data_IF_918142031118
#
_entry.id   IF_918142031118
#
_cell.length_a   1.000
_cell.length_b   1.000
_cell.length_c   1.000
_cell.angle_alpha   90.00
_cell.angle_beta   90.00
_cell.angle_gamma   90.00
#
_symmetry.space_group_name_H-M   'P 1'
#
loop_
_entity.id
_entity.type
_entity.pdbx_description
1 polymer ?
#
# COMPACT_ATOMS: atom_id res chain seq x y z
N UNK A 1 34.64 -56.98 3.02
CA UNK A 1 34.17 -55.95 4.38
C UNK A 1 33.21 -55.00 3.73
N UNK A 2 31.95 -54.67 4.43
CA UNK A 2 30.81 -53.90 3.56
C UNK A 2 30.34 -53.36 4.57
N UNK A 3 30.92 -51.74 4.65
CA UNK A 3 30.56 -50.43 5.80
C UNK A 3 28.84 -50.53 5.35
N UNK A 4 27.60 -50.53 6.37
CA UNK A 4 26.67 -49.86 6.10
C UNK A 4 26.71 -47.98 6.56
N UNK A 5 26.64 -47.30 5.70
CA UNK A 5 26.96 -45.93 5.97
C UNK A 5 25.32 -45.55 6.62
N UNK A 6 24.99 -45.34 7.77
CA UNK A 6 23.53 -45.32 8.47
C UNK A 6 23.89 -43.56 8.36
N UNK A 7 22.60 -43.15 7.34
CA UNK A 7 22.87 -41.40 7.36
C UNK A 7 21.60 -41.29 8.54
N UNK A 8 21.96 -40.59 9.69
CA UNK A 8 20.73 -40.29 10.70
C UNK A 8 20.71 -38.88 10.20
N UNK A 9 19.41 -39.08 9.17
CA UNK A 9 18.88 -37.60 8.73
C UNK A 9 17.98 -36.92 10.29
N UNK A 10 18.92 -35.67 10.78
CA UNK A 10 18.43 -34.88 12.32
C UNK A 10 17.61 -33.96 11.20
N UNK A 11 15.76 -34.59 11.27
CA UNK A 11 15.01 -33.30 10.95
C UNK A 11 14.99 -31.68 12.24
N UNK A 12 15.71 -31.04 12.35
CA UNK A 12 15.85 -29.76 12.68
C UNK A 12 14.33 -29.20 12.66
N UNK A 13 13.14 -29.84 13.21
CA UNK A 13 12.09 -29.00 12.84
C UNK A 13 12.22 -27.57 13.95
N UNK A 14 12.59 -26.63 13.27
CA UNK A 14 12.76 -25.06 13.71
C UNK A 14 11.30 -24.85 13.85
N UNK A 15 10.80 -24.92 15.16
CA UNK A 15 9.59 -23.89 15.30
C UNK A 15 9.27 -22.86 14.70
N UNK A 16 8.53 -22.51 13.41
CA UNK A 16 7.96 -21.21 12.31
C UNK A 16 7.95 -19.94 14.21
N UNK A 17 8.58 -19.12 14.62
CA UNK A 17 7.99 -18.12 15.39
C UNK A 17 7.39 -17.51 14.27
N UNK A 18 5.81 -17.54 13.79
CA UNK A 18 4.95 -16.48 13.36
C UNK A 18 5.32 -15.31 14.44
N UNK A 19 6.58 -13.99 13.62
CA UNK A 19 6.30 -13.40 14.41
C UNK A 19 4.85 -12.62 14.76
N UNK A 20 4.08 -12.44 15.82
CA UNK A 20 2.73 -11.72 15.57
C UNK A 20 2.97 -10.22 14.86
N UNK A 21 3.02 -9.68 14.04
CA UNK A 21 3.12 -8.30 13.27
C UNK A 21 2.10 -7.61 14.03
N UNK A 22 2.79 -6.80 14.86
CA UNK A 22 1.89 -5.73 15.92
C UNK A 22 1.50 -5.17 14.98
N UNK A 23 -0.01 -4.94 14.12
CA UNK A 23 -0.54 -4.70 12.64
C UNK A 23 -0.48 -2.91 13.24
N UNK A 24 -1.16 -2.39 14.66
CA UNK A 24 -1.01 -1.67 14.75
C UNK A 24 -0.02 -0.50 14.49
N UNK A 25 1.17 -1.29 15.23
CA UNK A 25 2.52 -0.62 14.66
C UNK A 25 3.22 -0.35 13.44
N UNK A 26 2.79 -1.33 12.66
CA UNK A 26 2.58 -1.37 11.14
C UNK A 26 1.79 -0.15 10.16
N UNK A 27 1.01 -0.46 10.25
CA UNK A 27 -0.25 0.43 9.67
C UNK A 27 0.12 2.10 10.64
N UNK A 28 0.49 2.21 11.50
CA UNK A 28 1.06 3.71 11.94
C UNK A 28 2.30 4.04 11.34
N UNK A 29 3.40 2.68 11.16
CA UNK A 29 4.68 3.38 10.70
C UNK A 29 4.32 3.23 9.16
N UNK A 30 3.81 2.90 8.04
CA UNK A 30 3.33 3.13 6.40
C UNK A 30 2.62 4.29 6.40
N UNK A 31 1.87 5.13 7.31
CA UNK A 31 0.91 6.32 7.57
C UNK A 31 2.02 7.07 7.93
N UNK A 32 3.08 6.89 8.39
CA UNK A 32 4.03 7.80 9.03
C UNK A 32 5.00 8.12 7.95
N UNK A 33 5.05 7.30 6.68
CA UNK A 33 6.12 7.31 5.84
C UNK A 33 7.60 6.47 5.98
N UNK A 34 7.66 5.40 6.95
CA UNK A 34 8.63 4.88 7.58
C UNK A 34 8.70 4.03 6.39
N UNK A 35 10.04 4.16 6.18
CA UNK A 35 10.57 3.08 4.59
C UNK A 35 10.58 1.74 5.13
N UNK A 36 10.90 1.34 6.20
CA UNK A 36 11.20 0.00 6.70
C UNK A 36 9.92 -0.85 6.47
N UNK A 37 8.49 0.14 7.29
CA UNK A 37 7.50 -0.56 7.11
C UNK A 37 6.78 -0.64 6.13
N UNK A 38 7.04 0.63 5.53
CA UNK A 38 6.48 0.33 3.76
C UNK A 38 6.82 -0.78 3.25
N UNK A 39 8.29 -0.79 2.89
CA UNK A 39 8.78 -2.14 2.18
C UNK A 39 8.39 -3.56 2.81
N UNK A 40 7.09 -3.57 3.94
CA UNK A 40 7.05 -4.61 4.87
C UNK A 40 5.32 -5.20 3.58
N UNK A 41 5.25 -4.05 3.27
CA UNK A 41 3.66 -3.83 3.23
C UNK A 41 3.20 -5.47 2.04
N UNK A 42 3.98 -5.69 0.81
CA UNK A 42 3.39 -7.26 0.32
C UNK A 42 3.71 -8.36 1.57
N UNK A 43 4.43 -8.16 2.29
CA UNK A 43 4.36 -9.01 3.31
C UNK A 43 2.96 -8.95 4.19
N UNK A 44 2.87 -7.52 4.78
CA UNK A 44 1.41 -7.45 5.51
C UNK A 44 0.25 -8.07 4.51
N UNK A 45 -0.18 -7.32 3.39
CA UNK A 45 -0.94 -7.86 2.39
C UNK A 45 -1.02 -9.53 2.02
N UNK A 46 -0.49 -10.50 2.01
CA UNK A 46 0.11 -11.68 1.86
C UNK A 46 -1.21 -12.21 2.89
N UNK A 47 -0.93 -12.01 3.86
CA UNK A 47 -2.02 -12.20 5.03
C UNK A 47 -2.88 -11.52 5.53
N UNK A 48 -3.21 -10.56 5.17
CA UNK A 48 -4.36 -9.63 5.69
C UNK A 48 -5.59 -9.75 5.42
N UNK A 49 -6.63 -9.54 6.85
CA UNK A 49 -7.80 -9.67 5.93
C UNK A 49 -8.50 -8.64 5.25
N UNK A 50 -9.82 -8.42 5.35
CA UNK A 50 -10.48 -7.46 4.37
C UNK A 50 -10.36 -5.77 4.88
N UNK A 51 -10.52 -5.77 6.49
CA UNK A 51 -10.10 -4.79 7.30
C UNK A 51 -8.82 -4.36 7.41
N UNK A 52 -8.20 -4.85 7.22
CA UNK A 52 -6.43 -4.92 7.46
C UNK A 52 -6.06 -4.71 6.32
N UNK A 53 -6.48 -5.12 5.03
CA UNK A 53 -6.46 -4.59 3.46
C UNK A 53 -6.32 -3.26 3.60
N UNK A 54 -7.52 -2.90 3.85
CA UNK A 54 -8.17 -1.38 3.42
C UNK A 54 -7.39 -0.60 4.51
N UNK A 55 -6.99 -0.64 6.04
CA UNK A 55 -6.25 0.04 6.62
C UNK A 55 -4.64 -0.29 6.27
N UNK A 56 -4.39 -1.10 5.21
CA UNK A 56 -3.16 -1.04 4.48
C UNK A 56 -3.02 0.12 3.41
N UNK A 57 -4.03 0.10 2.57
CA UNK A 57 -4.35 1.03 1.83
C UNK A 57 -4.47 2.49 1.82
N UNK A 58 -4.94 2.86 3.06
CA UNK A 58 -5.39 3.89 4.01
C UNK A 58 -3.89 4.59 4.11
N UNK A 59 -3.28 3.73 5.01
CA UNK A 59 -1.63 3.77 5.18
C UNK A 59 -0.68 3.93 4.16
N UNK A 60 -0.82 3.65 2.87
CA UNK A 60 -0.17 3.86 1.85
C UNK A 60 -0.34 5.21 1.20
N UNK A 61 -1.54 5.61 1.23
CA UNK A 61 -2.56 6.68 0.50
C UNK A 61 -1.70 8.13 1.23
N UNK A 62 -1.68 7.60 2.90
CA UNK A 62 -0.77 8.90 3.89
C UNK A 62 0.38 8.64 3.29
N UNK A 63 1.17 7.97 3.01
CA UNK A 63 2.25 7.27 2.38
C UNK A 63 2.75 8.30 1.19
N UNK A 64 2.16 8.30 0.64
CA UNK A 64 2.15 8.85 -0.71
C UNK A 64 2.78 10.34 -1.09
N UNK A 65 2.35 11.01 0.60
CA UNK A 65 2.86 12.85 0.64
C UNK A 65 3.74 12.57 1.60
N UNK A 66 4.11 11.26 2.32
CA UNK A 66 5.61 11.81 3.70
C UNK A 66 6.69 11.00 2.87
N UNK A 67 6.65 9.81 2.39
CA UNK A 67 7.57 9.39 1.38
C UNK A 67 6.82 8.60 -0.13
N UNK A 68 7.24 9.24 -1.02
CA UNK A 68 6.43 8.94 -2.34
C UNK A 68 7.03 7.96 -3.25
N UNK A 69 8.41 8.17 -2.98
CA UNK A 69 9.30 6.94 -3.72
C UNK A 69 9.10 5.57 -3.03
N UNK A 70 9.27 5.26 -1.83
CA UNK A 70 8.72 4.16 -0.77
C UNK A 70 7.23 3.47 -1.13
N UNK A 71 6.75 4.88 -1.17
CA UNK A 71 5.22 4.30 -1.25
C UNK A 71 5.17 3.48 -2.92
N UNK A 72 5.41 4.51 -3.94
CA UNK A 72 5.53 3.97 -5.36
C UNK A 72 6.14 2.84 -5.53
N UNK A 73 7.11 2.40 -5.05
CA UNK A 73 7.98 1.00 -5.14
C UNK A 73 7.19 -0.08 -4.32
N UNK A 74 6.37 0.27 -3.16
CA UNK A 74 6.03 -0.79 -2.68
C UNK A 74 4.54 -0.97 -3.26
N UNK A 75 3.89 -0.14 -4.04
CA UNK A 75 2.47 -0.17 -4.55
C UNK A 75 2.95 -0.87 -6.25
N UNK A 76 3.85 -0.93 -6.82
CA UNK A 76 4.73 -1.30 -7.96
C UNK A 76 4.28 -3.19 -7.53
N UNK A 77 5.10 -3.63 -6.76
CA UNK A 77 4.97 -4.98 -5.70
C UNK A 77 3.76 -5.31 -5.71
N UNK A 78 2.60 -4.57 -5.11
CA UNK A 78 1.08 -4.87 -4.85
C UNK A 78 0.70 -5.10 -6.13
N UNK A 79 0.43 -4.31 -6.97
CA UNK A 79 0.30 -4.40 -8.47
C UNK A 79 0.86 -5.72 -9.24
N UNK A 80 1.83 -5.72 -8.95
CA UNK A 80 2.31 -7.04 -10.18
C UNK A 80 1.87 -8.54 -9.02
N UNK A 81 1.40 -8.22 -8.25
CA UNK A 81 1.13 -9.28 -7.42
C UNK A 81 -0.18 -9.43 -7.23
N UNK A 82 -0.90 -10.66 -6.94
CA UNK A 82 -2.13 -11.31 -6.57
C UNK A 82 -2.25 -11.03 -5.08
N UNK A 83 -2.65 -9.90 -4.33
CA UNK A 83 -3.17 -10.03 -2.92
C UNK A 83 -5.04 -10.35 -2.60
N UNK A 84 -5.29 -11.24 -1.30
CA UNK A 84 -6.65 -11.87 -1.55
C UNK A 84 -7.43 -10.42 -1.68
N UNK A 85 -7.45 -9.30 -0.66
CA UNK A 85 -7.77 -8.17 -0.29
C UNK A 85 -7.61 -6.91 -0.89
N UNK A 86 -5.94 -7.00 -1.24
CA UNK A 86 -5.74 -5.46 -1.66
C UNK A 86 -5.77 -5.09 -3.22
N UNK A 87 -6.39 -3.77 -3.80
CA UNK A 87 -6.44 -3.60 -5.10
C UNK A 87 -5.11 -2.68 -5.92
N UNK A 88 -4.91 -2.16 -4.62
CA UNK A 88 -3.58 -1.26 -5.00
C UNK A 88 -3.57 0.07 -5.42
N UNK A 89 -2.93 0.20 -6.34
CA UNK A 89 -2.51 1.71 -7.00
C UNK A 89 -4.20 2.47 -7.27
N UNK A 90 -5.06 1.87 -7.75
CA UNK A 90 -6.48 2.29 -7.99
C UNK A 90 -6.92 2.72 -6.49
N UNK A 91 -6.97 2.35 -5.45
CA UNK A 91 -7.54 3.03 -4.44
C UNK A 91 -6.78 3.70 -4.05
N UNK A 92 -5.12 3.50 -3.70
CA UNK A 92 -4.31 4.36 -2.83
C UNK A 92 -3.61 5.10 -3.76
N UNK A 93 -4.23 5.25 -5.15
CA UNK A 93 -4.20 6.79 -5.45
C UNK A 93 -5.15 7.41 -5.98
N UNK A 94 -6.60 7.10 -5.66
CA UNK A 94 -7.94 7.69 -5.78
C UNK A 94 -7.85 8.65 -4.77
N UNK A 95 -8.33 9.95 -4.47
CA UNK A 95 -8.75 10.70 -3.36
C UNK A 95 -9.35 9.91 -2.42
N UNK A 96 -9.85 10.60 -1.09
CA UNK A 96 -10.42 9.82 0.15
C UNK A 96 -11.99 10.05 -0.17
N UNK A 97 -12.57 9.82 -1.30
CA UNK A 97 -14.13 10.37 -1.37
C UNK A 97 -14.92 10.38 -0.69
N UNK A 98 -14.84 9.48 0.58
CA UNK A 98 -15.60 9.32 1.69
C UNK A 98 -15.02 10.55 2.78
N UNK A 99 -14.17 11.13 2.52
CA UNK A 99 -14.26 12.38 3.76
C UNK A 99 -14.75 13.65 2.82
N UNK A 100 -14.30 15.06 3.62
CA UNK A 100 -15.07 16.18 3.24
C UNK A 100 -14.97 16.91 1.96
N UNK A 101 -14.98 17.50 1.26
CA UNK A 101 -14.48 18.24 0.13
C UNK A 101 -13.37 19.09 0.60
N UNK A 102 -13.19 19.50 1.61
CA UNK A 102 -12.25 20.44 2.21
C UNK A 102 -10.43 19.02 2.70
N UNK A 103 -10.74 17.93 2.42
CA UNK A 103 -9.80 16.70 2.80
C UNK A 103 -9.47 16.47 1.83
N UNK A 104 -10.54 16.40 0.93
CA UNK A 104 -10.72 15.95 -0.75
C UNK A 104 -9.13 16.99 -1.36
N UNK A 105 -9.52 17.82 -1.66
CA UNK A 105 -9.17 18.85 -2.11
C UNK A 105 -7.34 18.69 -1.35
N UNK A 106 -7.27 19.32 -0.38
CA UNK A 106 -6.18 18.90 0.44
C UNK A 106 -5.40 17.77 0.53
N UNK A 107 -5.92 16.64 0.00
CA UNK A 107 -5.13 15.55 -0.48
C UNK A 107 -4.65 15.55 -1.50
N UNK A 108 -5.71 15.96 -2.62
CA UNK A 108 -5.33 16.10 -4.17
C UNK A 108 -4.20 17.30 -4.07
N UNK A 109 -3.85 18.56 -3.30
CA UNK A 109 -3.00 19.23 -3.55
C UNK A 109 -1.52 18.88 -3.42
N UNK A 110 -1.78 18.14 -1.92
CA UNK A 110 -0.14 17.59 -1.29
C UNK A 110 0.08 16.71 -2.08
N UNK A 111 -0.42 14.93 -2.71
CA UNK A 111 -0.57 14.20 -3.41
C UNK A 111 0.01 14.14 -4.90
N UNK A 112 -0.83 15.59 -5.17
CA UNK A 112 -0.07 15.83 -6.76
C UNK A 112 0.85 16.58 -6.80
N UNK A 113 1.42 17.21 -6.01
CA UNK A 113 3.06 18.40 -5.82
C UNK A 113 3.98 16.72 -5.34
N UNK A 114 3.63 15.79 -4.67
CA UNK A 114 4.53 14.89 -4.57
C UNK A 114 5.20 13.39 -5.48
N UNK A 115 3.66 13.68 -6.54
CA UNK A 115 3.90 12.70 -7.74
C UNK A 115 4.56 13.41 -9.32
N UNK A 116 4.45 15.00 -8.91
CA UNK A 116 5.47 15.00 -9.87
C UNK A 116 6.78 15.40 -9.72
N UNK A 117 7.26 15.16 -8.44
CA UNK A 117 8.60 15.96 -8.55
C UNK A 117 9.36 14.23 -8.75
N UNK A 118 8.51 13.07 -9.48
CA UNK A 118 9.51 11.78 -9.56
C UNK A 118 8.77 11.17 -10.54
N UNK A 119 9.38 10.40 -11.39
CA UNK A 119 8.59 10.05 -13.14
C UNK A 119 7.83 8.52 -12.81
N UNK A 120 8.41 7.95 -11.58
CA UNK A 120 7.25 6.83 -10.91
C UNK A 120 6.39 7.25 -10.51
N UNK A 121 5.93 8.61 -10.52
CA UNK A 121 4.37 9.04 -9.97
C UNK A 121 3.58 9.19 -10.73
N UNK A 122 4.23 8.79 -12.36
CA UNK A 122 2.83 9.40 -13.77
C UNK A 122 1.79 8.07 -13.70
N UNK A 123 2.06 7.30 -13.22
CA UNK A 123 0.36 6.43 -12.95
C UNK A 123 -0.50 6.63 -11.92
N UNK A 124 -0.07 6.95 -10.57
CA UNK A 124 -0.79 7.58 -9.70
C UNK A 124 -0.89 9.11 -10.01
N UNK A 125 -0.60 9.72 -10.56
CA UNK A 125 -0.94 11.13 -10.71
C UNK A 125 -2.17 10.83 -11.47
N UNK A 126 -1.97 9.99 -12.99
CA UNK A 126 -3.29 9.90 -13.88
C UNK A 126 -4.24 9.60 -13.21
N UNK A 127 -4.43 8.67 -12.10
CA UNK A 127 -5.47 8.01 -11.59
C UNK A 127 -5.98 9.35 -10.57
N UNK A 128 -5.29 10.01 -10.02
CA UNK A 128 -5.37 11.37 -9.33
C UNK A 128 -5.80 12.37 -10.08
N UNK A 129 -6.32 12.51 -11.00
CA UNK A 129 -6.36 13.72 -11.77
C UNK A 129 -7.17 13.40 -12.33
N UNK A 130 -7.66 12.13 -13.02
CA UNK A 130 -9.16 11.43 -13.34
C UNK A 130 -9.92 11.39 -12.55
N UNK A 131 -10.26 11.34 -11.34
CA UNK A 131 -10.85 11.03 -10.30
C UNK A 131 -11.21 12.31 -10.10
N UNK A 132 -10.71 13.78 -9.73
CA UNK A 132 -10.80 15.20 -9.31
C UNK A 132 -11.98 15.51 -10.91
N UNK A 133 -11.09 15.17 -12.04
CA UNK A 133 -12.09 15.68 -13.32
C UNK A 133 -13.39 14.96 -13.25
N UNK A 134 -13.63 13.44 -12.97
CA UNK A 134 -14.78 13.29 -12.59
C UNK A 134 -15.55 14.27 -11.73
N UNK A 135 -14.69 14.25 -10.10
CA UNK A 135 -15.95 14.63 -9.39
C UNK A 135 -15.92 16.22 -9.75
N UNK A 136 -15.29 17.16 -10.16
CA UNK A 136 -15.92 18.20 -10.72
C UNK A 136 -16.63 18.67 -11.89
N UNK A 137 -16.63 17.11 -12.65
CA UNK A 137 -18.11 17.04 -13.85
C UNK A 137 -19.03 16.74 -12.82
N UNK A 138 -19.33 15.44 -12.17
CA UNK A 138 -20.37 15.69 -11.41
C UNK A 138 -20.82 17.05 -10.30
N UNK A 139 -20.37 17.47 -9.74
CA UNK A 139 -21.05 18.69 -9.10
C UNK A 139 -21.41 19.57 -10.15
N UNK A 140 -21.08 19.78 -11.00
CA UNK A 140 -21.06 20.84 -12.15
C UNK A 140 -22.82 20.42 -12.34
N UNK A 141 -22.78 19.01 -13.18
CA UNK A 141 -23.98 18.35 -13.17
C UNK A 141 -25.17 18.31 -12.38
N UNK A 142 -24.39 18.19 -10.91
CA UNK A 142 -25.87 18.64 -9.86
C UNK A 142 -26.23 19.96 -9.58
N UNK A 143 -25.47 21.16 -10.00
CA UNK A 143 -25.60 22.54 -9.39
C UNK A 143 -26.45 23.44 -11.01
N UNK A 144 -26.89 22.48 -11.75
CA UNK A 144 -27.51 22.71 -13.21
C UNK A 144 -28.79 22.21 -12.45
#
# INVERSE_FOLDING_TARGET
MKYPIVLLLCALTAPALADVTDWSSAVRGIASGDAHWIEQTPALAATADVKQAQQLEDALAAALTTNTNATLKALRSIDAGKWPHMVGSDIVCTPPLEKSPAEIDAFYQRTRQALLETFEGAQCLWILEATMEELKAEKARQTQ
#
